data_IF_420423703852
#
_entry.id   IF_420423703852
#
_cell.length_a   1.000
_cell.length_b   1.000
_cell.length_c   1.000
_cell.angle_alpha   90.00
_cell.angle_beta   90.00
_cell.angle_gamma   90.00
#
_symmetry.space_group_name_H-M   'P 1'
#
loop_
_entity.id
_entity.type
_entity.pdbx_description
1 polymer ?
#
# COMPACT_ATOMS: atom_id res chain seq x y z
N UNK A 1 21.31 5.21 -8.79
CA UNK A 1 20.22 4.14 -8.78
C UNK A 1 21.24 2.77 -9.44
N UNK A 2 20.40 1.84 -8.55
CA UNK A 2 21.79 0.83 -8.54
C UNK A 2 21.68 -0.09 -9.93
N UNK A 3 21.84 -0.39 -10.36
CA UNK A 3 22.60 -0.81 -12.32
C UNK A 3 21.89 -2.13 -12.18
N UNK A 4 21.63 -2.73 -10.77
CA UNK A 4 21.34 -3.94 -10.65
C UNK A 4 19.76 -4.24 -10.81
N UNK A 5 19.37 -3.13 -11.05
CA UNK A 5 17.60 -2.71 -11.05
C UNK A 5 16.88 -2.82 -12.50
N UNK A 6 18.23 -2.63 -13.48
CA UNK A 6 18.00 -2.35 -14.94
C UNK A 6 17.19 -3.25 -15.46
N UNK A 7 17.70 -4.49 -14.98
CA UNK A 7 16.86 -5.62 -15.34
C UNK A 7 15.48 -6.23 -14.71
N UNK A 8 14.43 -6.51 -14.43
CA UNK A 8 13.92 -6.43 -13.42
C UNK A 8 13.84 -8.14 -12.62
N UNK A 9 14.39 -9.18 -13.79
CA UNK A 9 14.86 -10.15 -13.47
C UNK A 9 15.51 -10.28 -11.97
N UNK A 10 16.85 -9.80 -11.73
CA UNK A 10 17.24 -9.85 -10.76
C UNK A 10 16.91 -9.24 -9.69
N UNK A 11 15.50 -8.55 -9.72
CA UNK A 11 14.89 -8.77 -8.37
C UNK A 11 14.20 -9.63 -7.96
N UNK A 12 13.87 -10.64 -8.98
CA UNK A 12 12.98 -11.93 -8.41
C UNK A 12 14.06 -12.93 -8.23
N UNK A 13 15.06 -12.90 -9.24
CA UNK A 13 16.58 -13.79 -8.92
C UNK A 13 16.80 -13.77 -7.18
N UNK A 14 17.39 -12.09 -6.76
CA UNK A 14 17.41 -11.87 -5.23
C UNK A 14 16.31 -12.34 -4.32
N UNK A 15 14.64 -12.09 -4.60
CA UNK A 15 14.26 -12.68 -3.73
C UNK A 15 14.36 -13.85 -3.51
N UNK A 16 14.51 -14.86 -4.53
CA UNK A 16 14.59 -15.96 -4.20
C UNK A 16 15.90 -16.74 -3.32
N UNK A 17 16.71 -16.27 -3.86
CA UNK A 17 18.30 -16.13 -3.44
C UNK A 17 18.41 -15.59 -1.96
N UNK A 18 17.55 -14.81 -1.65
CA UNK A 18 17.07 -14.58 -0.26
C UNK A 18 16.14 -14.83 0.48
N UNK A 19 15.75 -16.08 0.18
CA UNK A 19 14.62 -17.00 0.97
C UNK A 19 13.48 -16.17 1.24
N UNK A 20 13.24 -15.39 0.24
CA UNK A 20 11.68 -14.97 0.42
C UNK A 20 10.71 -15.46 0.23
N UNK A 21 9.45 -15.05 0.56
CA UNK A 21 8.21 -16.23 0.94
C UNK A 21 7.40 -15.65 -0.05
N UNK A 22 7.93 -14.50 -0.64
CA UNK A 22 7.40 -13.50 -1.96
C UNK A 22 7.83 -12.59 -2.70
N UNK A 23 7.65 -12.18 -3.90
CA UNK A 23 8.25 -11.20 -4.60
C UNK A 23 7.28 -10.16 -4.94
N UNK A 24 7.26 -8.50 -4.34
CA UNK A 24 5.76 -8.00 -4.70
C UNK A 24 6.95 -6.83 -5.59
N UNK A 25 6.12 -6.70 -7.11
CA UNK A 25 5.95 -5.65 -7.93
C UNK A 25 5.17 -5.32 -8.69
N UNK A 26 5.07 -4.52 -9.72
CA UNK A 26 4.32 -4.05 -10.99
C UNK A 26 3.92 -5.15 -12.06
N UNK A 27 3.24 -4.44 -12.58
CA UNK A 27 2.36 -5.48 -14.13
C UNK A 27 3.73 -5.89 -14.83
N UNK A 28 4.39 -5.06 -15.54
CA UNK A 28 5.25 -4.63 -16.35
C UNK A 28 6.13 -5.46 -15.74
N UNK A 29 7.31 -5.76 -14.44
CA UNK A 29 8.23 -6.20 -13.92
C UNK A 29 8.50 -7.30 -13.80
N UNK A 30 6.88 -7.94 -12.83
CA UNK A 30 6.34 -9.33 -12.55
C UNK A 30 5.64 -10.18 -14.01
N UNK A 31 5.16 -9.27 -15.24
CA UNK A 31 5.08 -10.49 -16.00
C UNK A 31 6.14 -10.54 -17.07
N UNK A 32 7.00 -9.33 -17.34
CA UNK A 32 8.59 -9.98 -17.65
C UNK A 32 9.29 -11.20 -17.69
N UNK A 33 9.07 -11.59 -15.71
CA UNK A 33 9.22 -12.85 -15.40
C UNK A 33 8.29 -14.15 -15.17
N UNK A 34 7.31 -13.66 -15.58
CA UNK A 34 6.33 -14.85 -15.14
C UNK A 34 6.67 -16.15 -15.44
N UNK A 35 6.76 -16.46 -16.52
CA UNK A 35 6.77 -17.88 -17.15
C UNK A 35 8.10 -18.50 -16.76
N UNK A 36 9.12 -17.58 -16.29
CA UNK A 36 10.57 -18.33 -15.82
C UNK A 36 10.08 -18.85 -14.19
N UNK A 37 9.52 -17.59 -13.44
CA UNK A 37 9.31 -17.36 -11.88
C UNK A 37 8.17 -17.81 -11.17
N UNK A 38 7.51 -17.45 -11.86
CA UNK A 38 5.88 -17.35 -11.08
C UNK A 38 5.34 -18.57 -10.54
N UNK A 39 6.12 -20.27 -10.62
CA UNK A 39 6.51 -21.31 -10.26
C UNK A 39 7.32 -21.53 -9.15
N UNK A 40 8.08 -20.50 -8.76
CA UNK A 40 9.41 -20.67 -8.25
C UNK A 40 8.96 -19.99 -7.04
N UNK A 41 9.09 -18.76 -6.91
CA UNK A 41 8.55 -17.70 -6.19
C UNK A 41 6.72 -17.24 -6.05
N UNK A 42 6.16 -17.81 -5.07
CA UNK A 42 4.63 -16.40 -4.93
C UNK A 42 4.94 -15.15 -5.42
N UNK A 43 3.86 -14.57 -6.43
CA UNK A 43 4.47 -12.91 -6.69
C UNK A 43 2.57 -12.10 -6.55
N UNK A 44 3.16 -11.19 -5.72
CA UNK A 44 2.15 -10.29 -5.12
C UNK A 44 2.29 -9.13 -6.10
N UNK A 45 1.06 -8.80 -7.05
CA UNK A 45 1.24 -7.50 -8.48
C UNK A 45 0.83 -6.33 -7.03
N UNK A 46 1.75 -5.15 -7.42
CA UNK A 46 1.15 -4.13 -6.65
C UNK A 46 0.90 -3.36 -7.97
N UNK A 47 -0.99 -3.14 -7.66
CA UNK A 47 -1.65 -2.44 -8.96
C UNK A 47 -1.88 -1.18 -8.94
N UNK A 48 -1.47 -0.47 -7.99
CA UNK A 48 -1.71 0.87 -7.72
C UNK A 48 -0.16 1.69 -7.34
N UNK A 49 -0.08 2.87 -7.91
CA UNK A 49 1.07 3.66 -7.29
C UNK A 49 0.84 4.91 -8.21
N UNK A 50 2.07 6.26 -7.21
CA UNK A 50 2.00 7.54 -7.59
C UNK A 50 2.32 7.40 -8.95
N UNK A 51 1.88 8.36 -10.23
CA UNK A 51 2.47 9.30 -10.81
C UNK A 51 3.75 10.37 -10.40
N UNK A 52 4.89 10.12 -11.05
CA UNK A 52 6.08 10.51 -10.37
C UNK A 52 6.35 12.22 -11.35
N UNK A 53 5.60 12.15 -12.29
CA UNK A 53 6.23 13.61 -13.55
C UNK A 53 5.07 14.21 -13.16
N UNK A 54 3.87 14.41 -12.17
CA UNK A 54 3.02 15.67 -11.54
C UNK A 54 3.28 16.09 -11.08
N UNK A 55 3.13 17.53 -10.61
CA UNK A 55 3.72 18.43 -9.68
C UNK A 55 2.47 19.73 -9.44
N UNK A 56 2.24 19.68 -8.61
CA UNK A 56 2.73 18.92 -6.84
C UNK A 56 1.98 18.10 -6.60
N UNK A 57 2.82 16.99 -5.88
CA UNK A 57 2.72 15.70 -5.84
C UNK A 57 1.55 15.41 -4.57
N UNK A 58 0.48 15.46 -5.17
CA UNK A 58 -0.84 14.99 -4.28
C UNK A 58 -1.04 13.89 -3.46
N UNK A 59 0.07 13.22 -3.35
CA UNK A 59 0.01 11.75 -2.66
C UNK A 59 -1.54 11.29 -3.27
N UNK A 60 -1.39 11.37 -4.63
CA UNK A 60 -2.20 10.36 -5.24
C UNK A 60 -1.98 8.40 -5.86
N UNK A 61 -2.67 7.97 -5.59
CA UNK A 61 -2.14 6.67 -6.11
C UNK A 61 -3.31 6.02 -7.54
N UNK A 62 -2.62 5.48 -8.61
CA UNK A 62 -3.50 5.18 -9.45
C UNK A 62 -3.50 4.00 -9.85
N UNK A 63 -4.38 2.97 -10.61
CA UNK A 63 -4.22 1.70 -11.40
C UNK A 63 -2.97 1.79 -12.52
N UNK A 64 -1.91 1.16 -12.63
CA UNK A 64 -1.65 0.35 -13.68
C UNK A 64 -1.75 -1.02 -13.89
N UNK A 65 -2.54 -1.38 -13.50
CA UNK A 65 -3.18 -3.08 -13.32
C UNK A 65 -4.49 -3.02 -13.05
N UNK A 66 -5.36 -4.40 -13.46
CA UNK A 66 -6.55 -4.81 -12.91
C UNK A 66 -6.46 -6.45 -12.24
N UNK A 67 -6.86 -6.37 -11.42
CA UNK A 67 -7.02 -7.79 -10.86
C UNK A 67 -6.90 -8.90 -11.74
N UNK A 68 -7.54 -9.24 -12.91
CA UNK A 68 -7.39 -10.08 -14.02
C UNK A 68 -6.18 -10.30 -14.24
N UNK A 69 -5.63 -8.86 -14.81
CA UNK A 69 -4.26 -9.35 -15.35
C UNK A 69 -3.16 -10.10 -14.38
N UNK A 70 -3.56 -9.35 -12.91
CA UNK A 70 -2.50 -10.14 -11.72
C UNK A 70 -3.13 -11.59 -11.55
N UNK A 71 -4.39 -12.23 -11.89
CA UNK A 71 -4.01 -13.45 -12.23
C UNK A 71 -4.18 -14.60 -13.68
N UNK A 72 -3.75 -13.89 -14.53
CA UNK A 72 -3.58 -13.91 -15.96
C UNK A 72 -2.07 -14.25 -15.59
N UNK A 73 -0.88 -13.58 -15.05
CA UNK A 73 0.47 -13.63 -15.04
C UNK A 73 0.87 -14.49 -13.51
N UNK A 74 0.00 -15.28 -12.81
CA UNK A 74 0.24 -16.20 -12.05
C UNK A 74 0.21 -15.40 -10.69
N UNK A 75 -0.03 -14.14 -10.24
CA UNK A 75 0.17 -13.86 -9.25
C UNK A 75 -1.09 -14.35 -8.23
N UNK A 76 -0.49 -14.71 -6.74
CA UNK A 76 -1.32 -15.34 -5.47
C UNK A 76 -2.07 -14.05 -4.89
N UNK A 77 -1.22 -13.19 -5.10
CA UNK A 77 -1.95 -12.21 -3.74
C UNK A 77 -1.73 -10.77 -4.83
N UNK A 78 -2.00 -9.77 -4.70
CA UNK A 78 -2.50 -8.52 -4.92
C UNK A 78 -1.81 -7.87 -4.15
N UNK A 79 -1.69 -5.82 -3.98
CA UNK A 79 -1.69 -5.22 -3.25
C UNK A 79 -1.67 -3.44 -3.95
N UNK A 80 -1.85 -2.55 -3.17
CA UNK A 80 -1.99 -1.59 -2.93
C UNK A 80 -1.59 -0.67 -2.09
N UNK A 81 -1.22 0.38 -2.32
CA UNK A 81 -1.34 1.34 -1.12
C UNK A 81 -2.15 2.69 -1.29
N UNK A 82 -2.64 3.05 -0.12
CA UNK A 82 -3.81 3.46 0.36
C UNK A 82 -2.59 5.06 1.33
N UNK A 83 -2.76 6.35 0.58
CA UNK A 83 -2.17 7.51 1.57
C UNK A 83 -3.86 8.22 1.96
N UNK A 84 -3.94 7.20 3.42
CA UNK A 84 -5.09 8.07 4.40
C UNK A 84 -5.17 8.90 4.29
N UNK A 85 -5.94 10.24 4.46
CA UNK A 85 -5.87 11.28 5.54
C UNK A 85 -5.14 12.41 3.76
N UNK A 86 -5.18 12.11 2.34
CA UNK A 86 -4.89 13.08 1.64
C UNK A 86 -5.97 13.47 0.95
N UNK A 87 -5.83 14.70 0.15
CA UNK A 87 -7.10 14.79 -0.73
C UNK A 87 -7.60 13.75 -1.44
N UNK A 88 -6.77 12.96 -1.73
CA UNK A 88 -7.38 11.60 -3.32
C UNK A 88 -7.59 10.59 -2.17
N UNK A 89 -7.73 10.47 -0.72
CA UNK A 89 -8.15 9.26 -0.07
C UNK A 89 -9.00 8.88 0.07
N UNK A 90 -10.06 9.46 -0.30
CA UNK A 90 -11.47 9.11 -0.64
C UNK A 90 -11.45 8.25 -1.46
N UNK A 91 -11.29 8.60 -2.71
CA UNK A 91 -11.25 7.76 -4.23
C UNK A 91 -10.20 6.43 -3.75
N UNK A 92 -8.98 6.32 -3.43
CA UNK A 92 -8.37 5.35 -3.33
C UNK A 92 -8.95 3.67 -2.73
N UNK A 93 -9.87 4.91 -0.95
CA UNK A 93 -10.63 3.85 -0.57
C UNK A 93 -11.19 3.08 -1.23
N UNK A 94 -12.40 3.93 -1.99
CA UNK A 94 -13.09 3.09 -2.73
C UNK A 94 -12.79 2.41 -3.74
N UNK A 95 -11.92 2.14 -4.65
CA UNK A 95 -11.23 1.68 -5.51
C UNK A 95 -10.37 0.55 -5.24
N UNK A 96 -10.03 0.95 -4.15
CA UNK A 96 -9.22 -0.56 -3.45
C UNK A 96 -10.00 -1.63 -3.03
N UNK A 97 -11.10 -0.86 -2.60
CA UNK A 97 -11.75 -1.96 -1.65
C UNK A 97 -12.95 -2.72 -2.99
N UNK A 98 -13.14 -2.15 -4.23
CA UNK A 98 -13.30 -2.54 -5.43
C UNK A 98 -12.82 -3.86 -5.54
N UNK A 99 -11.52 -3.62 -6.04
CA UNK A 99 -10.51 -4.35 -6.33
C UNK A 99 -9.91 -5.68 -5.28
N UNK A 100 -9.93 -5.25 -4.10
CA UNK A 100 -9.55 -6.62 -3.14
C UNK A 100 -11.00 -7.36 -3.51
N UNK A 101 -12.28 -6.85 -3.03
CA UNK A 101 -13.34 -7.32 -3.77
C UNK A 101 -13.10 -8.47 -4.72
N UNK A 102 -12.55 -7.63 -6.02
CA UNK A 102 -12.73 -8.80 -6.88
C UNK A 102 -11.37 -9.89 -6.86
N UNK A 103 -10.38 -9.65 -6.11
CA UNK A 103 -9.13 -10.38 -6.06
C UNK A 103 -9.39 -11.33 -5.12
N UNK A 104 -10.55 -11.29 -4.18
CA UNK A 104 -11.23 -12.13 -3.00
C UNK A 104 -12.07 -13.02 -3.96
N UNK A 105 -12.68 -12.88 -4.75
CA UNK A 105 -13.57 -13.73 -6.40
C UNK A 105 -12.73 -14.85 -7.00
N UNK A 106 -11.29 -14.27 -7.03
CA UNK A 106 -10.67 -15.44 -7.81
C UNK A 106 -9.25 -15.84 -7.06
N UNK A 107 -9.84 -15.88 -5.61
CA UNK A 107 -9.08 -16.73 -4.77
C UNK A 107 -7.48 -16.14 -4.29
N UNK A 108 -7.51 -14.72 -4.28
CA UNK A 108 -6.21 -13.46 -4.56
C UNK A 108 -6.66 -13.35 -2.88
N UNK A 109 -5.07 -13.22 -2.11
CA UNK A 109 -4.91 -12.69 -0.85
C UNK A 109 -4.55 -10.97 -1.25
N UNK A 110 -5.23 -9.87 -0.32
CA UNK A 110 -4.85 -8.68 -0.04
C UNK A 110 -4.08 -8.76 0.86
N UNK A 111 -3.08 -7.46 0.20
CA UNK A 111 -1.84 -6.51 1.07
C UNK A 111 -2.15 -5.15 0.77
N UNK A 112 -2.65 -4.00 1.93
CA UNK A 112 -2.52 -3.28 1.88
C UNK A 112 -0.92 -2.61 2.42
N UNK A 113 -0.22 -1.53 1.78
CA UNK A 113 0.50 -0.76 2.21
C UNK A 113 -0.66 0.68 2.81
N UNK A 114 -0.74 0.42 4.39
CA UNK A 114 -1.40 1.84 4.88
C UNK A 114 -0.38 3.13 5.33
N UNK A 115 -0.69 3.90 4.58
CA UNK A 115 0.11 4.91 5.51
C UNK A 115 -0.68 6.49 5.31
N UNK A 116 -0.40 6.91 6.18
CA UNK A 116 -0.84 8.18 6.64
C UNK A 116 -0.20 9.50 5.34
N UNK A 117 -1.06 10.56 5.16
CA UNK A 117 -0.56 11.51 4.29
C UNK A 117 -1.60 13.44 4.56
N UNK A 118 -1.54 13.62 5.73
CA UNK A 118 -2.15 13.90 5.71
C UNK A 118 -1.48 15.52 6.24
N UNK A 119 -1.03 17.10 5.43
CA UNK A 119 -0.33 18.11 5.83
C UNK A 119 -0.55 18.81 7.19
N UNK A 120 -1.75 18.77 7.19
CA UNK A 120 -2.30 19.00 9.18
C UNK A 120 -1.49 18.04 9.71
N UNK A 121 -0.87 16.51 9.93
CA UNK A 121 -0.45 15.89 10.91
C UNK A 121 1.38 16.18 10.78
N UNK A 122 1.43 17.27 10.48
CA UNK A 122 2.92 17.43 10.63
C UNK A 122 3.31 19.13 11.20
N UNK A 123 3.35 19.37 12.07
CA UNK A 123 3.30 20.60 13.43
C UNK A 123 4.48 20.54 13.37
N UNK A 124 4.89 20.81 14.73
CA UNK A 124 6.36 21.16 15.71
C UNK A 124 7.06 19.64 15.39
N UNK A 125 6.83 17.82 15.26
CA UNK A 125 7.20 16.82 14.53
C UNK A 125 6.37 16.51 13.87
N UNK A 126 6.75 15.06 13.08
CA UNK A 126 5.44 14.38 12.52
C UNK A 126 4.87 13.10 12.59
N UNK A 127 3.63 13.67 13.21
CA UNK A 127 2.83 12.92 13.43
C UNK A 127 2.33 11.43 12.27
N UNK A 128 2.86 11.14 11.21
CA UNK A 128 2.53 10.12 10.52
C UNK A 128 2.18 9.09 11.15
N UNK A 129 3.41 8.70 12.23
CA UNK A 129 3.51 7.32 12.62
C UNK A 129 2.97 7.33 14.00
N UNK A 130 2.25 8.39 14.50
CA UNK A 130 1.60 8.33 15.73
C UNK A 130 0.28 7.36 15.86
N UNK A 131 0.67 6.48 17.45
CA UNK A 131 0.30 5.20 17.18
C UNK A 131 -1.31 5.02 17.05
N UNK A 132 -2.11 6.33 17.49
CA UNK A 132 -3.44 6.26 17.85
C UNK A 132 -3.78 6.76 16.18
N UNK A 133 -3.11 7.34 15.32
CA UNK A 133 -3.84 7.17 14.21
C UNK A 133 -3.03 6.78 12.66
N UNK A 134 -2.38 5.73 12.96
CA UNK A 134 -1.84 4.69 12.42
C UNK A 134 -2.63 3.62 12.47
N UNK A 135 -2.89 3.64 13.69
CA UNK A 135 -4.35 2.74 14.17
C UNK A 135 -5.61 2.70 13.80
N UNK A 136 -6.01 3.68 13.51
CA UNK A 136 -7.28 4.75 12.71
C UNK A 136 -7.07 3.89 11.26
N UNK A 137 -6.07 4.41 10.71
CA UNK A 137 -5.51 3.72 9.33
C UNK A 137 -5.60 2.33 9.31
N UNK A 138 -5.33 1.63 10.52
CA UNK A 138 -5.10 0.00 10.18
C UNK A 138 -6.89 -0.41 10.49
N UNK A 139 -7.22 0.42 11.30
CA UNK A 139 -8.80 -0.07 11.17
C UNK A 139 -9.68 0.16 9.51
N UNK A 140 -9.06 0.93 9.05
CA UNK A 140 -9.87 1.47 7.97
C UNK A 140 -9.15 0.38 6.95
N UNK A 141 -8.30 -0.33 6.82
CA UNK A 141 -7.57 -1.46 6.06
C UNK A 141 -8.13 -2.81 6.35
N UNK A 142 -8.94 -2.80 7.47
CA UNK A 142 -9.60 -4.13 7.95
C UNK A 142 -10.89 -4.20 7.56
N UNK A 143 -11.54 -2.76 7.41
CA UNK A 143 -12.88 -2.56 7.01
C UNK A 143 -12.98 -2.94 5.13
N UNK A 144 -11.99 -2.77 4.98
CA UNK A 144 -11.99 -2.64 3.26
C UNK A 144 -11.51 -4.27 2.90
N UNK A 145 -11.24 -5.08 3.70
CA UNK A 145 -10.67 -6.69 3.70
C UNK A 145 -9.46 -6.66 3.36
N UNK A 146 -8.46 -5.78 4.10
CA UNK A 146 -6.91 -6.26 3.51
C UNK A 146 -6.93 -7.33 4.16
N UNK A 147 -6.43 -8.61 3.71
CA UNK A 147 -5.35 -9.78 4.58
C UNK A 147 -4.52 -9.57 5.55
N UNK A 148 -3.48 -8.73 4.57
CA UNK A 148 -2.13 -7.98 5.51
C UNK A 148 -2.01 -6.73 5.16
N UNK A 149 -2.00 -5.95 6.55
CA UNK A 149 -1.36 -4.81 6.66
C UNK A 149 0.23 -4.53 7.04
N UNK A 150 0.73 -3.33 5.61
CA UNK A 150 2.13 -3.05 5.98
C UNK A 150 1.99 -1.91 6.37
N UNK A 151 2.45 -1.72 7.64
CA UNK A 151 2.33 -0.45 8.77
C UNK A 151 3.77 -0.01 8.69
N UNK A 152 3.96 1.21 8.82
CA UNK A 152 5.51 1.91 9.72
C UNK A 152 5.18 1.35 11.24
N UNK A 153 6.26 1.39 11.65
CA UNK A 153 6.58 1.35 13.18
C UNK A 153 5.72 2.49 13.77
N UNK A 154 4.90 2.18 14.72
CA UNK A 154 4.14 3.25 15.41
C UNK A 154 5.22 3.60 16.48
N UNK A 155 4.95 5.09 16.38
CA UNK A 155 5.16 5.65 17.58
C UNK A 155 4.07 6.03 19.03
N UNK A 156 4.52 6.18 19.93
CA UNK A 156 3.14 6.33 21.22
C UNK A 156 3.65 8.15 21.32
N UNK A 157 3.44 9.04 20.63
CA UNK A 157 3.43 10.34 20.31
C UNK A 157 1.93 11.47 20.45
N UNK A 158 0.94 10.92 20.75
CA UNK A 158 0.29 11.76 21.02
C UNK A 158 -0.52 12.27 19.70
N UNK A 159 -0.44 11.94 18.93
CA UNK A 159 -1.14 12.19 17.31
C UNK A 159 -2.46 13.01 17.65
N UNK A 160 -3.45 12.19 17.81
CA UNK A 160 -4.42 12.98 18.12
C UNK A 160 -4.85 14.09 19.50
N UNK A 161 -3.55 14.42 20.13
CA UNK A 161 -3.68 15.21 21.38
C UNK A 161 -2.89 16.41 20.04
N UNK A 162 -1.81 16.15 19.32
CA UNK A 162 -1.14 17.26 18.67
C UNK A 162 -2.07 17.96 17.26
N UNK A 163 -3.12 17.25 16.28
CA UNK A 163 -3.75 17.74 15.58
C UNK A 163 -5.41 18.27 16.10
N UNK A 164 -5.12 18.21 17.40
CA UNK A 164 -7.03 17.93 18.08
C UNK A 164 -6.88 20.18 17.34
N UNK A 165 -7.83 20.76 17.26
CA UNK A 165 -7.88 22.09 17.30
C UNK A 165 -9.65 22.10 17.89
N UNK A 166 -9.72 23.53 18.70
CA UNK A 166 -11.13 23.94 19.26
C UNK A 166 -12.42 23.60 18.07
N UNK A 167 -11.87 23.92 16.67
CA UNK A 167 -12.79 23.75 15.56
C UNK A 167 -12.76 22.62 14.97
N UNK A 168 -12.15 21.18 15.15
CA UNK A 168 -11.81 19.88 14.24
C UNK A 168 -11.10 19.15 15.60
N UNK A 169 -11.86 18.38 16.71
CA UNK A 169 -11.88 17.70 17.81
C UNK A 169 -11.32 16.22 17.06
N UNK A 170 -10.39 15.89 17.11
CA UNK A 170 -9.87 14.42 16.40
C UNK A 170 -9.90 13.95 17.83
N UNK A 171 -10.89 12.93 18.18
CA UNK A 171 -10.99 11.87 19.06
C UNK A 171 -10.84 12.68 20.62
N UNK A 172 -11.72 13.31 21.07
CA UNK A 172 -11.59 12.78 22.72
C UNK A 172 -11.46 11.61 22.99
N UNK A 173 -9.93 11.22 23.09
CA UNK A 173 -10.05 9.65 23.71
C UNK A 173 -9.90 10.40 25.06
N UNK A 174 -10.81 9.88 26.12
CA UNK A 174 -10.97 10.19 27.34
C UNK A 174 -10.11 8.37 27.63
N UNK A 175 -8.94 9.35 28.34
CA UNK A 175 -7.46 7.93 29.23
C UNK A 175 -8.16 6.98 29.35
#
# INVERSE_FOLDING_TARGET
>A
KNPLYFDPENIVRLAIEGGCNAVASTLGVLGACSRRYAHRIPFLLKFNHNEFLSYPNKFDQIFFASIRQAKDLGAVAVGATIYFGSPESSRQIVEVSEAFAAAHELGMATVLWCYLRNPAFKKDQDYHVAADLTGQANHLGVTIQADVIKQKLPENDGGYLAINTKENPYGKTDK
#
